data_IF_228101775738
#
_entry.id   IF_228101775738
#
_cell.length_a   1.000
_cell.length_b   1.000
_cell.length_c   1.000
_cell.angle_alpha   90.00
_cell.angle_beta   90.00
_cell.angle_gamma   90.00
#
_symmetry.space_group_name_H-M   'P 1'
#
loop_
_entity.id
_entity.type
_entity.pdbx_description
1 polymer ?
#
# COMPACT_ATOMS: atom_id res chain seq x y z
N UNK A 1 -15.52 -20.05 30.58
CA UNK A 1 -14.78 -20.51 29.52
C UNK A 1 -14.68 -19.37 28.64
N UNK A 2 -13.05 -18.81 28.37
CA UNK A 2 -12.75 -17.32 27.55
C UNK A 2 -13.08 -17.50 26.24
N UNK A 3 -13.91 -16.83 25.69
CA UNK A 3 -14.01 -16.58 24.43
C UNK A 3 -13.11 -15.51 23.55
N UNK A 4 -12.66 -16.73 22.63
CA UNK A 4 -11.08 -16.73 21.44
C UNK A 4 -12.87 -15.53 20.69
N UNK A 5 -12.86 -14.70 20.15
CA UNK A 5 -12.01 -14.69 18.84
C UNK A 5 -11.31 -13.25 18.47
N UNK A 6 -10.35 -12.54 18.29
CA UNK A 6 -9.98 -10.87 18.95
C UNK A 6 -10.39 -10.36 17.57
N UNK A 7 -11.19 -9.31 18.06
CA UNK A 7 -11.42 -8.23 17.03
C UNK A 7 -10.15 -6.86 17.17
N UNK A 8 -8.99 -7.75 17.20
CA UNK A 8 -7.82 -6.37 17.06
C UNK A 8 -7.91 -6.08 15.46
N UNK A 9 -8.58 -5.33 15.04
CA UNK A 9 -8.67 -4.76 14.01
C UNK A 9 -7.42 -3.73 13.62
N UNK A 10 -7.23 -3.94 12.52
CA UNK A 10 -6.08 -3.53 11.77
C UNK A 10 -5.87 -1.99 12.25
N UNK A 11 -7.12 -1.78 12.48
CA UNK A 11 -6.69 0.08 13.16
C UNK A 11 -5.54 0.32 14.39
N UNK A 12 -5.64 -1.04 15.61
CA UNK A 12 -5.01 -1.24 16.30
C UNK A 12 -3.28 -1.44 16.22
N UNK A 13 -2.87 -2.10 15.51
CA UNK A 13 -1.70 -2.31 14.98
C UNK A 13 -1.26 -0.63 14.08
N UNK A 14 -1.55 0.01 13.27
CA UNK A 14 -1.61 1.28 12.60
C UNK A 14 -1.51 1.90 13.72
N UNK A 15 -2.46 1.88 14.95
CA UNK A 15 -2.46 3.14 16.03
C UNK A 15 -1.05 3.39 16.52
N UNK A 16 -0.20 2.22 16.86
CA UNK A 16 0.95 1.86 17.61
C UNK A 16 2.31 2.78 17.34
N UNK A 17 1.78 3.56 15.81
CA UNK A 17 3.15 4.25 15.31
C UNK A 17 2.39 6.25 15.15
N UNK A 18 1.35 5.91 16.05
CA UNK A 18 1.25 7.65 15.76
C UNK A 18 0.86 8.16 17.26
N UNK A 19 2.47 7.87 18.17
CA UNK A 19 2.48 9.21 18.87
C UNK A 19 3.24 10.36 18.75
N UNK A 20 2.54 11.30 19.42
CA UNK A 20 3.05 12.73 18.73
C UNK A 20 2.36 13.67 17.86
N UNK A 21 1.66 14.12 18.38
CA UNK A 21 0.97 15.27 17.62
C UNK A 21 1.73 16.86 17.82
N UNK A 22 2.44 16.69 16.89
CA UNK A 22 2.79 18.08 16.63
C UNK A 22 3.14 18.49 15.38
N UNK A 23 2.72 18.98 14.68
CA UNK A 23 3.33 19.38 13.08
C UNK A 23 4.77 18.87 12.72
N UNK A 24 4.65 17.58 12.09
CA UNK A 24 6.20 17.24 11.77
C UNK A 24 5.69 16.70 10.25
N UNK A 25 5.59 17.05 9.04
CA UNK A 25 5.19 16.48 8.06
C UNK A 25 5.90 15.75 7.49
N UNK A 26 5.65 14.82 7.43
CA UNK A 26 6.64 13.75 7.49
C UNK A 26 6.92 13.29 5.94
N UNK A 27 8.15 13.36 5.80
CA UNK A 27 9.04 13.41 4.73
C UNK A 27 8.74 12.35 3.30
N UNK A 28 8.83 11.29 4.75
CA UNK A 28 8.79 9.95 3.62
C UNK A 28 8.01 8.86 5.01
N UNK A 29 7.21 7.98 3.95
CA UNK A 29 6.98 6.90 4.59
C UNK A 29 7.45 5.03 3.99
N UNK A 30 7.25 4.16 4.72
CA UNK A 30 7.06 3.01 3.66
C UNK A 30 6.35 1.85 4.38
N UNK A 31 5.55 1.48 3.47
CA UNK A 31 4.39 0.37 3.46
C UNK A 31 4.65 -1.08 3.02
N UNK A 32 4.95 -2.03 3.72
CA UNK A 32 4.93 -3.42 3.51
C UNK A 32 4.07 -4.11 2.88
N UNK A 33 4.08 -4.46 1.67
CA UNK A 33 3.03 -4.87 1.17
C UNK A 33 2.23 -5.68 1.31
N UNK A 34 3.50 -6.77 2.04
CA UNK A 34 2.94 -8.41 2.49
C UNK A 34 2.01 -7.93 3.72
N UNK A 35 2.03 -6.78 4.52
CA UNK A 35 0.76 -7.21 5.67
C UNK A 35 -0.32 -7.36 5.41
N UNK A 36 -0.28 -6.66 4.21
CA UNK A 36 -2.07 -6.71 3.37
C UNK A 36 -2.12 -8.21 2.63
N UNK A 37 -1.37 -8.16 2.13
CA UNK A 37 -1.53 -9.77 1.46
C UNK A 37 -1.94 -10.58 2.82
N UNK A 38 -3.03 -11.29 2.73
CA UNK A 38 -3.38 -12.24 4.12
C UNK A 38 -2.89 -13.56 3.31
N UNK A 39 -2.81 -14.68 4.09
CA UNK A 39 -2.21 -15.83 3.81
C UNK A 39 -3.17 -16.25 2.57
N UNK A 40 -4.25 -16.09 2.30
CA UNK A 40 -4.99 -16.54 1.00
C UNK A 40 -5.21 -15.70 0.29
N UNK A 41 -5.43 -14.31 0.57
CA UNK A 41 -5.82 -13.06 -0.33
C UNK A 41 -4.37 -12.49 -0.86
N UNK A 42 -4.36 -12.84 -2.06
CA UNK A 42 -3.18 -11.94 -3.34
C UNK A 42 -3.88 -10.41 -3.03
N UNK A 43 -2.33 -10.03 -3.18
CA UNK A 43 -2.88 -8.29 -3.95
C UNK A 43 -3.78 -8.36 -5.03
N UNK A 44 -5.09 -8.37 -5.04
CA UNK A 44 -5.78 -8.31 -6.58
C UNK A 44 -6.86 -7.10 -6.68
N UNK A 45 -7.37 -6.79 -5.74
CA UNK A 45 -8.77 -5.71 -5.60
C UNK A 45 -7.90 -4.25 -5.05
N UNK A 46 -8.93 -3.54 -6.03
CA UNK A 46 -8.89 -2.26 -5.84
C UNK A 46 -9.16 -1.62 -4.11
N UNK A 47 -9.62 -2.33 -3.64
CA UNK A 47 -10.10 -2.13 -2.28
C UNK A 47 -9.05 -2.51 -1.14
N UNK A 48 -8.13 -3.05 -1.64
CA UNK A 48 -7.06 -3.51 -1.07
C UNK A 48 -5.78 -2.38 -1.29
N UNK A 49 -5.62 -1.84 -2.56
CA UNK A 49 -4.97 -0.99 -2.97
C UNK A 49 -5.68 0.50 -2.46
N UNK A 50 -6.65 0.81 -2.16
CA UNK A 50 -7.30 2.39 -1.49
C UNK A 50 -6.82 1.94 0.10
N UNK A 51 -6.84 0.77 0.84
CA UNK A 51 -6.60 0.59 1.74
C UNK A 51 -5.42 1.22 1.94
N UNK A 52 -3.94 0.47 1.44
CA UNK A 52 -2.90 0.28 1.32
C UNK A 52 -2.47 1.84 1.10
N UNK A 53 -3.28 2.53 0.08
CA UNK A 53 -3.15 4.24 0.10
C UNK A 53 -3.59 5.06 1.23
N UNK A 54 -4.39 4.38 2.56
CA UNK A 54 -5.09 5.51 3.02
C UNK A 54 -3.75 6.17 3.74
N UNK A 55 -4.18 7.54 4.17
CA UNK A 55 -3.38 8.75 4.76
C UNK A 55 -1.77 8.90 3.86
N UNK A 56 -1.80 8.08 2.89
CA UNK A 56 -0.70 8.67 2.25
C UNK A 56 -0.53 10.11 1.59
N UNK A 57 -1.43 10.58 1.43
CA UNK A 57 -1.65 11.97 0.53
C UNK A 57 -0.83 12.93 2.15
N UNK A 58 -0.58 12.64 3.63
CA UNK A 58 0.37 13.46 4.18
C UNK A 58 1.77 13.12 4.19
N UNK A 59 1.99 12.41 3.31
CA UNK A 59 3.30 12.24 3.22
C UNK A 59 4.19 12.65 1.95
N UNK A 60 5.35 13.44 1.58
CA UNK A 60 5.95 13.55 0.39
C UNK A 60 6.09 12.39 -0.08
N UNK A 61 6.29 11.77 0.03
CA UNK A 61 6.60 9.90 -0.64
C UNK A 61 6.82 9.01 0.06
N UNK A 62 6.07 8.26 -0.43
CA UNK A 62 5.09 6.82 0.05
C UNK A 62 6.01 5.97 -0.60
N UNK A 63 6.74 4.91 -0.27
CA UNK A 63 7.79 3.69 -0.52
C UNK A 63 6.96 2.27 -0.42
N UNK A 64 6.36 1.72 -1.57
CA UNK A 64 5.25 0.95 -1.33
C UNK A 64 6.13 -0.65 -1.65
N UNK A 65 6.42 -1.15 -0.84
CA UNK A 65 7.44 -2.45 -0.57
C UNK A 65 6.93 -3.76 -1.01
N UNK A 66 7.22 -4.12 -2.33
CA UNK A 66 6.43 -5.67 -2.45
C UNK A 66 7.79 -6.94 -2.19
N UNK A 67 8.48 -6.85 -1.28
CA UNK A 67 9.23 -7.75 -0.77
C UNK A 67 8.53 -8.89 -0.35
N UNK A 68 9.14 -10.54 -0.84
CA UNK A 68 8.25 -11.26 -0.41
C UNK A 68 6.51 -11.40 -1.52
N UNK A 69 6.17 -10.67 -2.68
CA UNK A 69 5.34 -10.12 -2.92
C UNK A 69 5.60 -11.55 -4.39
N UNK A 70 5.20 -12.36 -4.88
CA UNK A 70 5.66 -12.64 -6.01
C UNK A 70 4.37 -12.24 -7.23
N UNK A 71 3.56 -11.49 -6.71
CA UNK A 71 2.17 -11.16 -7.96
C UNK A 71 1.68 -10.34 -7.13
N UNK A 72 0.79 -9.62 -8.49
CA UNK A 72 -0.49 -8.29 -7.84
C UNK A 72 -1.18 -8.47 -9.06
N UNK A 73 -2.74 -8.18 -8.68
CA UNK A 73 -3.34 -8.18 -10.28
C UNK A 73 -3.28 -6.85 -10.24
N UNK A 74 -4.01 -6.27 -11.97
CA UNK A 74 -4.03 -5.61 -12.50
C UNK A 74 -5.29 -4.58 -11.60
N UNK A 75 -6.26 -4.89 -11.36
CA UNK A 75 -6.88 -3.85 -10.44
C UNK A 75 -5.94 -3.53 -9.58
N UNK A 76 -5.33 -4.06 -9.01
CA UNK A 76 -4.51 -3.68 -7.26
C UNK A 76 -3.42 -2.35 -8.16
N UNK A 77 -2.56 -2.66 -8.97
CA UNK A 77 -1.31 -2.05 -10.01
C UNK A 77 -2.27 -0.76 -10.09
N UNK A 78 -3.14 -0.74 -10.99
CA UNK A 78 -4.23 0.37 -11.61
C UNK A 78 -4.69 1.68 -10.47
N UNK A 79 -4.96 1.27 -9.28
CA UNK A 79 -5.78 2.05 -8.64
C UNK A 79 -4.13 2.69 -7.76
N UNK A 80 -3.22 1.95 -7.29
CA UNK A 80 -2.33 2.89 -6.70
C UNK A 80 -1.35 3.55 -7.64
N UNK A 81 -1.11 3.05 -8.71
CA UNK A 81 -0.24 4.13 -10.15
C UNK A 81 -0.82 4.56 -10.36
N UNK A 82 -2.49 4.50 -10.99
CA UNK A 82 -2.81 5.42 -11.97
C UNK A 82 -3.58 6.26 -11.23
N UNK A 83 -4.81 5.64 -10.16
CA UNK A 83 -5.87 6.33 -10.08
C UNK A 83 -5.18 7.48 -9.04
N UNK A 84 -4.53 6.97 -7.58
CA UNK A 84 -4.29 7.46 -6.55
C UNK A 84 -3.14 8.39 -6.81
N UNK A 85 -2.21 8.26 -8.50
CA UNK A 85 -1.25 9.38 -8.48
C UNK A 85 -2.05 10.53 -9.03
N UNK A 86 -2.84 10.12 -9.97
CA UNK A 86 -4.11 11.24 -10.63
C UNK A 86 -4.11 11.58 -9.40
N UNK A 87 -5.41 11.18 -8.58
CA UNK A 87 -5.68 12.11 -7.18
C UNK A 87 -4.57 12.93 -6.43
N UNK A 88 -3.84 12.54 -5.81
CA UNK A 88 -2.93 12.58 -5.18
C UNK A 88 -1.55 13.11 -5.77
N UNK A 89 -1.14 14.10 -6.91
CA UNK A 89 0.37 13.87 -7.63
C UNK A 89 1.14 14.98 -6.68
N UNK A 90 0.89 15.15 -5.71
CA UNK A 90 2.20 15.76 -4.82
C UNK A 90 2.87 14.85 -3.93
N UNK A 91 2.74 13.71 -4.28
CA UNK A 91 2.99 12.43 -3.05
C UNK A 91 3.46 11.61 -4.23
N UNK A 92 5.01 11.34 -4.07
CA UNK A 92 5.78 10.41 -4.53
C UNK A 92 5.71 9.13 -4.09
N UNK A 93 4.93 8.10 -5.30
CA UNK A 93 4.66 7.09 -5.01
C UNK A 93 5.69 6.09 -5.90
N UNK A 94 6.49 5.42 -4.48
CA UNK A 94 7.77 4.71 -5.34
C UNK A 94 7.62 3.50 -5.01
N UNK A 95 7.54 2.32 -5.87
CA UNK A 95 7.16 1.03 -5.74
C UNK A 95 8.69 0.42 -5.65
N UNK A 96 9.35 -0.36 -4.84
CA UNK A 96 10.58 -0.91 -4.27
C UNK A 96 10.40 -2.56 -4.04
N UNK A 97 11.68 -3.05 -4.01
CA UNK A 97 11.80 -4.36 -3.95
C UNK A 97 10.62 -5.54 -4.74
N UNK A 98 10.48 -5.36 -5.68
CA UNK A 98 9.57 -5.43 -6.84
C UNK A 98 9.87 -7.02 -7.35
N UNK A 99 9.30 -8.23 -7.48
CA UNK A 99 9.52 -9.50 -8.11
C UNK A 99 9.15 -8.52 -9.50
N UNK A 100 9.88 -9.64 -10.70
CA UNK A 100 9.96 -9.57 -12.32
C UNK A 100 8.45 -9.42 -12.84
N UNK A 101 7.41 -9.92 -11.90
CA UNK A 101 6.17 -10.05 -12.30
C UNK A 101 5.49 -8.63 -12.38
N UNK A 102 5.91 -8.11 -10.60
CA UNK A 102 5.19 -7.34 -10.14
C UNK A 102 5.54 -6.14 -10.75
N UNK A 103 7.22 -6.06 -11.58
CA UNK A 103 7.56 -4.83 -11.97
C UNK A 103 6.94 -4.70 -13.33
N UNK A 104 7.30 -5.51 -13.98
CA UNK A 104 6.41 -5.61 -15.45
C UNK A 104 4.77 -5.34 -15.34
N UNK A 105 4.14 -5.72 -14.28
CA UNK A 105 2.73 -4.94 -14.29
C UNK A 105 2.83 -3.78 -13.94
N UNK A 106 3.31 -3.20 -12.67
CA UNK A 106 3.62 -1.93 -12.44
C UNK A 106 4.19 -0.79 -13.52
N UNK A 107 4.79 -1.05 -14.39
CA UNK A 107 5.60 -0.89 -15.36
C UNK A 107 4.36 -0.51 -16.73
N UNK A 108 3.62 -1.76 -17.44
CA UNK A 108 2.99 -1.50 -17.90
C UNK A 108 1.11 -0.48 -17.88
N UNK A 109 0.38 -0.45 -16.51
CA UNK A 109 0.17 0.38 -15.76
C UNK A 109 0.45 1.68 -15.66
N UNK A 110 1.72 2.00 -15.42
CA UNK A 110 2.29 3.25 -15.47
C UNK A 110 2.52 3.88 -17.19
N UNK A 111 2.94 3.27 -17.85
CA UNK A 111 3.16 3.26 -19.25
C UNK A 111 1.74 3.40 -20.31
N UNK A 112 0.39 3.59 -19.27
CA UNK A 112 -0.93 2.78 -20.22
C UNK A 112 -0.99 2.25 -20.93
N UNK A 113 -0.35 1.09 -20.71
CA UNK A 113 -0.49 -0.42 -21.71
C UNK A 113 -1.18 -1.30 -21.10
N UNK A 114 -1.70 -1.11 -20.27
CA UNK A 114 -2.65 -1.84 -18.86
C UNK A 114 -4.56 -1.20 -19.18
#
# INVERSE_FOLDING_TARGET
GIALDTRRTLDEVLRAHSLDGEGYGFERTVVPMRLLATQSARLESRAQARRAALRLQQFRRAEMDFDGIADIGHGFADELFRVFKREYPGVELVPVNMAPRVAALVGAVQAGLA
#
